data_IF_703630869868
#
_entry.id   IF_703630869868
#
_cell.length_a   1.000
_cell.length_b   1.000
_cell.length_c   1.000
_cell.angle_alpha   90.00
_cell.angle_beta   90.00
_cell.angle_gamma   90.00
#
_symmetry.space_group_name_H-M   'P 1'
#
loop_
_entity.id
_entity.type
_entity.pdbx_description
1 polymer ?
#
# COMPACT_ATOMS: atom_id res chain seq x y z
N UNK A 1 -8.90 5.95 23.59
CA UNK A 1 -9.80 6.88 24.10
C UNK A 1 -10.43 6.24 22.58
N UNK A 2 -11.89 5.88 22.87
CA UNK A 2 -12.68 5.66 21.40
C UNK A 2 -12.95 7.16 21.37
N UNK A 3 -12.45 7.55 20.37
CA UNK A 3 -12.81 8.93 19.82
C UNK A 3 -14.26 9.23 19.44
N UNK A 4 -15.11 10.40 20.52
CA UNK A 4 -16.35 10.33 20.10
C UNK A 4 -16.83 10.93 18.21
N UNK A 5 -17.34 9.64 18.02
CA UNK A 5 -17.77 10.49 16.76
C UNK A 5 -18.67 11.12 16.39
N UNK A 6 -19.81 11.03 17.51
CA UNK A 6 -20.47 12.43 17.47
C UNK A 6 -19.85 13.96 17.37
N UNK A 7 -19.04 13.88 17.98
CA UNK A 7 -18.21 15.65 17.70
C UNK A 7 -17.48 15.47 16.57
N UNK A 8 -17.32 14.48 15.55
CA UNK A 8 -16.27 15.04 14.68
C UNK A 8 -17.08 15.33 13.22
N UNK A 9 -16.72 16.07 12.59
CA UNK A 9 -16.89 17.11 11.00
C UNK A 9 -16.03 15.69 10.51
N UNK A 10 -17.45 15.43 9.13
CA UNK A 10 -16.73 14.69 8.26
C UNK A 10 -15.34 15.25 7.12
N UNK A 11 -14.84 14.65 6.98
CA UNK A 11 -13.52 15.54 6.22
C UNK A 11 -13.68 14.78 4.58
N UNK A 12 -14.60 13.80 4.51
CA UNK A 12 -15.47 13.04 3.11
C UNK A 12 -16.36 12.50 3.27
N UNK A 13 -17.02 12.28 2.12
CA UNK A 13 -18.29 11.08 2.15
C UNK A 13 -18.19 10.26 0.86
N UNK A 14 -18.38 9.42 0.17
CA UNK A 14 -18.82 8.66 -0.50
C UNK A 14 -20.40 7.97 -0.56
N UNK A 15 -20.47 8.37 -2.17
CA UNK A 15 -21.85 8.28 -2.21
C UNK A 15 -21.59 7.10 -2.85
N UNK A 16 -22.19 5.73 -3.01
CA UNK A 16 -21.42 4.58 -3.88
C UNK A 16 -23.80 4.79 -4.79
N UNK A 17 -23.17 3.94 -5.46
CA UNK A 17 -24.77 3.65 -6.40
C UNK A 17 -25.55 4.45 -6.17
N UNK A 18 -25.36 6.15 -6.95
CA UNK A 18 -26.10 7.22 -7.39
C UNK A 18 -26.84 6.94 -8.77
N UNK A 19 -27.81 7.51 -8.94
CA UNK A 19 -28.30 6.74 -10.09
C UNK A 19 -28.12 7.96 -11.26
N UNK A 20 -27.09 7.79 -12.11
CA UNK A 20 -26.57 8.54 -13.39
C UNK A 20 -27.23 10.29 -13.38
N UNK A 21 -28.82 10.23 -13.43
CA UNK A 21 -29.81 11.28 -13.87
C UNK A 21 -29.85 11.90 -12.30
N UNK A 22 -29.21 11.69 -11.70
CA UNK A 22 -29.05 12.31 -10.24
C UNK A 22 -27.61 13.11 -10.10
N UNK A 23 -26.54 12.82 -11.05
CA UNK A 23 -25.21 13.14 -10.68
C UNK A 23 -25.40 14.34 -11.74
N UNK A 24 -24.92 15.56 -10.99
CA UNK A 24 -25.35 16.97 -11.78
C UNK A 24 -24.29 17.08 -12.88
N UNK A 25 -24.04 17.30 -13.96
CA UNK A 25 -23.53 17.23 -15.51
C UNK A 25 -22.52 16.40 -15.36
N UNK A 26 -22.98 15.13 -15.08
CA UNK A 26 -22.58 13.68 -15.40
C UNK A 26 -21.82 13.44 -16.74
N UNK A 27 -20.57 13.48 -16.80
CA UNK A 27 -19.71 12.80 -17.48
C UNK A 27 -19.18 11.33 -17.62
N UNK A 28 -19.28 10.91 -19.13
CA UNK A 28 -19.14 9.17 -19.18
C UNK A 28 -17.33 9.42 -18.26
N UNK A 29 -16.44 9.83 -18.46
CA UNK A 29 -15.69 9.60 -17.47
C UNK A 29 -15.66 9.49 -16.52
N UNK A 30 -16.68 9.67 -15.55
CA UNK A 30 -17.09 9.45 -13.97
C UNK A 30 -17.65 8.36 -14.23
N UNK A 31 -17.71 7.36 -15.04
CA UNK A 31 -18.67 6.16 -15.09
C UNK A 31 -17.78 5.15 -13.58
N UNK A 32 -16.74 4.89 -13.51
CA UNK A 32 -15.98 4.26 -12.34
C UNK A 32 -15.69 4.90 -11.14
N UNK A 33 -16.53 6.11 -11.06
CA UNK A 33 -16.55 7.52 -9.91
C UNK A 33 -15.70 8.30 -10.16
N UNK A 34 -15.81 9.31 -9.17
CA UNK A 34 -15.37 10.70 -9.43
C UNK A 34 -15.33 11.24 -8.02
N UNK A 35 -14.59 11.81 -7.41
CA UNK A 35 -13.96 12.97 -6.89
C UNK A 35 -14.34 14.50 -6.87
N UNK A 36 -15.11 14.95 -6.03
CA UNK A 36 -15.34 16.53 -6.08
C UNK A 36 -14.64 16.84 -4.62
N UNK A 37 -14.19 18.25 -4.43
CA UNK A 37 -13.78 18.80 -3.61
C UNK A 37 -15.22 20.54 -3.45
N UNK A 38 -15.64 20.51 -2.30
CA UNK A 38 -16.65 20.86 -1.71
C UNK A 38 -16.76 22.15 -0.63
N UNK A 39 -14.96 23.61 -0.72
CA UNK A 39 -14.70 23.52 0.26
C UNK A 39 -13.59 22.93 1.16
N UNK A 40 -13.99 22.42 2.32
CA UNK A 40 -13.11 21.31 3.08
C UNK A 40 -13.74 19.95 2.89
N UNK A 41 -14.77 19.59 2.34
CA UNK A 41 -15.57 18.64 2.20
C UNK A 41 -14.64 17.60 1.12
N UNK A 42 -14.45 16.59 0.85
CA UNK A 42 -14.04 15.73 -0.31
C UNK A 42 -15.29 15.34 -0.81
N UNK A 43 -16.13 14.77 -1.62
CA UNK A 43 -17.28 14.21 -1.89
C UNK A 43 -17.35 13.16 -2.95
N UNK A 44 -16.87 11.91 -3.14
CA UNK A 44 -16.68 10.56 -3.50
C UNK A 44 -18.15 10.55 -4.55
N UNK A 45 -18.33 10.10 -5.38
CA UNK A 45 -19.44 9.48 -6.15
C UNK A 45 -19.56 8.48 -7.05
N UNK A 46 -19.88 6.77 -6.57
CA UNK A 46 -19.65 6.28 -8.14
C UNK A 46 -21.23 5.88 -8.22
N UNK A 47 -21.58 6.15 -9.52
CA UNK A 47 -22.77 6.13 -10.32
C UNK A 47 -23.44 4.49 -9.97
N UNK A 48 -24.82 4.73 -9.91
CA UNK A 48 -25.40 2.85 -9.78
C UNK A 48 -25.38 2.86 -11.45
N UNK A 49 -24.72 1.58 -11.94
CA UNK A 49 -24.20 1.17 -13.17
C UNK A 49 -23.66 -0.47 -12.86
N UNK A 50 -24.48 -1.38 -13.04
CA UNK A 50 -24.10 -2.53 -12.85
C UNK A 50 -22.76 -2.59 -13.16
N UNK A 51 -22.08 -2.58 -13.94
CA UNK A 51 -20.45 -2.54 -13.93
C UNK A 51 -19.69 -2.15 -12.55
N UNK A 52 -20.14 -1.40 -11.48
CA UNK A 52 -19.88 -1.14 -10.96
C UNK A 52 -20.29 -1.56 -9.24
N UNK A 53 -20.88 -2.59 -9.50
CA UNK A 53 -21.63 -3.48 -8.48
C UNK A 53 -20.46 -4.19 -7.51
N UNK A 54 -19.13 -3.81 -8.51
CA UNK A 54 -17.98 -4.81 -7.59
C UNK A 54 -17.65 -3.52 -6.14
N UNK A 55 -17.27 -4.09 -5.00
CA UNK A 55 -16.88 -3.71 -3.98
C UNK A 55 -15.14 -3.10 -4.17
N UNK A 56 -14.45 -3.57 -4.97
CA UNK A 56 -13.45 -2.72 -5.91
C UNK A 56 -13.54 -1.20 -5.83
N UNK A 57 -14.74 -0.88 -6.38
CA UNK A 57 -14.84 0.80 -6.97
C UNK A 57 -14.46 1.52 -5.74
N UNK A 58 -15.43 0.87 -4.56
CA UNK A 58 -16.24 1.60 -3.42
C UNK A 58 -14.56 1.85 -2.86
N UNK A 59 -13.68 0.62 -2.38
CA UNK A 59 -12.61 0.77 -1.87
C UNK A 59 -11.47 1.46 -2.82
N UNK A 60 -11.43 1.50 -3.84
CA UNK A 60 -10.70 1.88 -4.59
C UNK A 60 -10.59 4.34 -4.65
N UNK A 61 -12.18 4.26 -4.39
CA UNK A 61 -12.65 5.55 -4.70
C UNK A 61 -12.20 5.81 -3.20
N UNK A 62 -12.74 5.65 -2.20
CA UNK A 62 -12.49 5.88 -0.66
C UNK A 62 -11.05 6.11 -0.33
N UNK A 63 -10.21 5.15 -0.69
CA UNK A 63 -8.21 5.44 -1.20
C UNK A 63 -8.00 7.30 -1.64
N UNK A 64 -8.76 6.79 -2.69
CA UNK A 64 -8.20 7.94 -3.57
C UNK A 64 -8.85 9.06 -2.53
N UNK A 65 -9.84 9.48 -2.05
CA UNK A 65 -10.55 10.61 -1.59
C UNK A 65 -9.99 10.54 -0.01
N UNK A 66 -9.36 9.57 0.78
CA UNK A 66 -8.29 9.64 1.58
C UNK A 66 -7.42 9.89 1.62
N UNK A 67 -6.67 9.53 0.37
CA UNK A 67 -5.36 10.46 0.49
C UNK A 67 -5.05 11.59 -0.61
N UNK A 68 -6.18 12.02 -1.12
CA UNK A 68 -6.26 13.46 -1.12
C UNK A 68 -6.59 14.39 -0.35
N UNK A 69 -7.66 14.14 0.70
CA UNK A 69 -7.12 14.63 1.94
C UNK A 69 -5.79 14.20 2.79
N UNK A 70 -5.41 13.53 2.94
CA UNK A 70 -4.06 13.10 3.23
C UNK A 70 -2.92 14.90 3.05
N UNK A 71 -2.85 14.65 1.49
CA UNK A 71 -2.30 15.12 0.61
C UNK A 71 -2.77 16.24 0.67
N UNK A 72 -3.69 17.48 1.03
CA UNK A 72 -4.09 18.73 1.66
C UNK A 72 -3.87 18.93 3.10
N UNK A 73 -2.91 18.05 3.98
CA UNK A 73 -2.84 18.39 4.97
C UNK A 73 -1.38 18.14 5.52
N UNK A 74 -0.53 18.04 4.15
CA UNK A 74 1.12 17.66 3.96
C UNK A 74 1.36 16.71 4.75
N UNK A 75 0.86 15.14 4.49
CA UNK A 75 1.25 14.01 4.71
C UNK A 75 1.32 13.06 3.59
N UNK A 76 2.05 12.17 3.17
CA UNK A 76 2.68 11.87 2.41
C UNK A 76 1.53 10.30 2.14
N UNK A 77 0.55 9.88 1.42
CA UNK A 77 0.12 8.61 1.49
C UNK A 77 0.86 7.34 0.57
N UNK A 78 0.89 6.43 0.52
CA UNK A 78 2.35 5.64 0.49
C UNK A 78 1.34 4.50 -0.28
N UNK A 79 1.44 3.98 -1.21
CA UNK A 79 0.51 2.42 -1.80
C UNK A 79 2.42 1.36 -1.37
N UNK A 80 1.63 0.95 -0.48
CA UNK A 80 2.82 -0.40 -0.01
C UNK A 80 2.16 -1.05 1.36
N UNK A 81 3.27 -2.17 1.89
CA UNK A 81 2.80 -2.70 3.17
C UNK A 81 4.02 -2.19 4.14
N UNK A 82 3.52 -2.22 4.90
CA UNK A 82 4.49 -1.90 6.40
C UNK A 82 4.35 -3.29 7.59
N UNK A 83 5.48 -3.31 7.72
CA UNK A 83 6.17 -4.60 8.84
C UNK A 83 6.77 -4.20 10.03
N UNK A 84 6.28 -4.97 11.03
CA UNK A 84 7.74 -5.16 12.00
C UNK A 84 8.22 -6.84 12.16
N UNK A 85 9.12 -6.38 11.60
CA UNK A 85 10.23 -7.70 11.68
C UNK A 85 11.04 -8.20 13.05
N UNK A 86 10.94 -9.24 13.41
CA UNK A 86 11.19 -9.28 15.12
C UNK A 86 12.20 -10.95 14.68
N UNK A 87 13.20 -10.91 14.91
CA UNK A 87 14.38 -12.05 14.61
C UNK A 87 13.85 -12.74 16.46
N UNK A 88 14.51 -14.45 16.11
CA UNK A 88 14.73 -15.00 16.89
C UNK A 88 15.41 -14.39 18.25
N UNK A 89 16.43 -13.61 18.09
CA UNK A 89 17.65 -13.25 18.62
C UNK A 89 17.22 -11.83 19.27
N UNK A 90 15.93 -11.30 18.90
CA UNK A 90 15.48 -10.18 19.65
C UNK A 90 15.51 -8.77 18.97
N UNK A 91 16.59 -8.94 17.76
CA UNK A 91 16.30 -8.05 17.00
C UNK A 91 15.33 -7.37 16.29
N UNK A 92 15.11 -6.69 15.97
CA UNK A 92 13.88 -5.89 14.92
C UNK A 92 14.07 -4.81 14.04
N UNK A 93 13.25 -4.63 13.13
CA UNK A 93 13.25 -3.61 12.23
C UNK A 93 11.24 -3.60 12.31
N UNK A 94 10.99 -2.07 11.67
CA UNK A 94 9.84 -1.74 10.94
C UNK A 94 10.37 -0.92 9.44
N UNK A 95 9.75 -1.72 8.56
CA UNK A 95 9.90 -1.60 6.57
C UNK A 95 8.94 -1.32 6.23
N UNK A 96 8.95 -0.35 5.17
CA UNK A 96 8.20 0.23 4.81
C UNK A 96 8.34 -0.39 2.78
N UNK A 97 7.31 -1.37 2.56
CA UNK A 97 7.53 -1.42 1.31
C UNK A 97 6.62 -1.09 -0.02
N UNK A 98 7.47 -0.27 -0.52
CA UNK A 98 6.59 0.84 -1.66
C UNK A 98 6.14 0.45 -2.63
N UNK A 99 5.25 -0.06 -3.66
CA UNK A 99 4.96 -0.65 -5.09
C UNK A 99 4.01 -0.65 -5.18
N UNK A 100 3.39 -1.38 -6.55
CA UNK A 100 2.11 -1.33 -7.15
C UNK A 100 2.06 -2.66 -6.16
N UNK A 101 0.15 -3.57 -7.12
CA UNK A 101 -0.14 -4.64 -6.46
C UNK A 101 0.68 -5.51 -7.94
N UNK A 102 1.81 -6.37 -7.77
CA UNK A 102 2.19 -7.58 -7.97
C UNK A 102 4.15 -7.07 -8.51
N UNK A 103 4.23 -6.35 -7.29
CA UNK A 103 5.78 -5.49 -7.37
C UNK A 103 6.65 -7.11 -5.88
N UNK A 104 5.62 -7.64 -5.58
CA UNK A 104 6.18 -8.48 -4.67
C UNK A 104 6.59 -8.11 -3.56
N UNK A 105 5.65 -7.16 -2.81
CA UNK A 105 5.61 -6.64 -1.67
C UNK A 105 5.08 -7.92 -0.60
N UNK A 106 3.95 -8.35 -0.66
CA UNK A 106 3.50 -9.51 -0.01
C UNK A 106 4.39 -10.86 0.37
N UNK A 107 4.59 -11.04 -0.92
CA UNK A 107 5.88 -12.59 -1.55
C UNK A 107 6.75 -12.40 -0.50
N UNK A 108 8.06 -11.05 -0.39
CA UNK A 108 8.62 -10.64 -0.04
C UNK A 108 8.06 -10.70 1.80
N UNK A 109 7.03 -10.25 2.48
CA UNK A 109 6.99 -10.31 3.43
C UNK A 109 6.49 -11.61 4.43
N UNK A 110 5.60 -12.57 3.42
CA UNK A 110 4.96 -14.27 3.41
C UNK A 110 6.40 -14.92 3.63
N UNK A 111 7.53 -14.59 2.39
CA UNK A 111 8.90 -15.45 2.72
C UNK A 111 9.53 -15.10 3.90
N UNK A 112 9.50 -13.64 4.33
CA UNK A 112 10.20 -13.36 5.91
C UNK A 112 9.65 -14.09 7.26
N UNK A 113 8.64 -13.87 6.90
CA UNK A 113 7.44 -14.59 8.23
C UNK A 113 8.20 -16.56 8.04
N UNK A 114 8.50 -17.08 6.96
CA UNK A 114 8.94 -18.30 6.72
C UNK A 114 10.35 -18.82 7.45
N UNK A 115 11.27 -18.12 7.35
CA UNK A 115 12.79 -18.01 7.88
C UNK A 115 12.39 -18.60 8.77
N UNK A 116 13.50 -19.83 8.74
CA UNK A 116 13.47 -20.16 10.77
C UNK A 116 14.20 -19.47 11.28
N UNK A 117 14.86 -18.01 10.94
CA UNK A 117 15.52 -17.14 12.25
C UNK A 117 14.53 -16.22 12.68
N UNK A 118 13.40 -16.02 12.16
CA UNK A 118 12.86 -14.87 11.94
C UNK A 118 11.59 -15.99 13.23
N UNK A 119 11.19 -15.07 14.25
CA UNK A 119 10.07 -15.29 15.15
C UNK A 119 8.92 -14.73 14.59
N UNK A 120 8.29 -13.50 14.18
CA UNK A 120 7.39 -13.03 13.40
C UNK A 120 7.56 -12.06 13.08
N UNK A 121 6.51 -11.89 11.43
CA UNK A 121 6.34 -10.72 10.99
C UNK A 121 4.98 -9.69 11.30
N UNK A 122 4.75 -8.92 12.02
CA UNK A 122 3.77 -8.63 11.85
C UNK A 122 3.62 -7.33 11.04
N UNK A 123 2.61 -7.39 10.40
CA UNK A 123 1.36 -6.46 9.17
C UNK A 123 0.87 -5.71 9.61
N UNK A 124 1.56 -4.25 9.65
CA UNK A 124 1.12 -3.11 10.31
C UNK A 124 0.01 -2.07 9.07
N UNK A 125 0.71 -2.06 8.29
CA UNK A 125 -0.33 -2.15 6.74
C UNK A 125 0.10 -3.23 5.69
N UNK A 126 -0.93 -3.37 4.97
CA UNK A 126 -0.93 -4.35 3.81
C UNK A 126 -1.07 -3.67 2.63
N UNK A 127 -1.89 -2.41 2.49
CA UNK A 127 -2.02 -1.90 1.01
C UNK A 127 -1.88 -0.41 0.75
N UNK A 128 -2.06 0.20 1.83
CA UNK A 128 -2.37 1.61 2.33
C UNK A 128 -1.57 2.38 3.03
N UNK A 129 -1.01 3.29 3.11
CA UNK A 129 -0.40 3.96 4.56
C UNK A 129 -0.24 5.42 4.45
N UNK A 130 -0.20 6.01 5.15
CA UNK A 130 0.10 8.03 5.39
C UNK A 130 1.06 7.91 6.54
N UNK A 131 1.97 8.56 5.97
CA UNK A 131 3.11 9.48 6.58
C UNK A 131 3.13 10.75 7.14
N UNK A 132 3.53 11.04 8.53
CA UNK A 132 3.48 12.00 9.10
C UNK A 132 5.36 12.26 9.84
N UNK A 133 5.47 13.65 9.99
CA UNK A 133 6.62 13.96 10.80
C UNK A 133 5.96 14.20 12.56
N UNK A 134 6.25 13.27 13.47
CA UNK A 134 5.96 13.55 14.84
C UNK A 134 7.59 13.54 15.46
N UNK A 135 7.69 15.21 16.40
CA UNK A 135 8.89 15.08 17.01
C UNK A 135 10.15 14.77 16.28
N UNK A 136 9.59 15.35 14.73
CA UNK A 136 10.89 15.28 13.98
C UNK A 136 11.33 13.96 13.41
N UNK A 137 10.65 12.86 13.50
CA UNK A 137 11.16 11.68 13.14
C UNK A 137 9.73 11.53 12.25
N UNK A 138 9.99 10.95 11.14
CA UNK A 138 8.98 10.26 10.11
C UNK A 138 8.22 8.94 10.85
N UNK A 139 6.75 8.47 11.13
CA UNK A 139 5.82 7.85 11.28
C UNK A 139 5.18 7.38 10.22
N UNK A 140 4.29 6.44 10.60
CA UNK A 140 3.25 5.87 9.43
C UNK A 140 2.27 5.49 10.31
N UNK A 141 0.81 5.82 9.37
CA UNK A 141 -0.26 4.99 10.03
C UNK A 141 -0.65 4.09 9.05
N UNK A 142 -1.50 3.04 9.65
CA UNK A 142 -2.48 2.23 8.14
C UNK A 142 -3.76 3.27 8.01
N UNK A 143 -4.14 2.96 6.78
CA UNK A 143 -5.56 3.37 6.41
C UNK A 143 -6.79 2.72 6.53
N UNK A 144 -6.17 1.01 6.72
CA UNK A 144 -7.29 0.37 6.50
C UNK A 144 -7.16 -1.16 7.72
N UNK A 145 -8.51 -1.30 8.53
CA UNK A 145 -9.33 -2.28 9.07
C UNK A 145 -9.51 -3.33 8.88
N UNK A 146 -9.47 -3.70 7.42
CA UNK A 146 -9.69 -4.96 6.84
C UNK A 146 -8.90 -5.42 5.40
N UNK A 147 -9.11 -6.53 5.19
CA UNK A 147 -8.84 -6.92 4.03
C UNK A 147 -9.55 -7.71 2.87
N UNK A 148 -9.04 -7.22 1.68
CA UNK A 148 -9.90 -7.61 0.24
C UNK A 148 -9.27 -8.57 -0.22
N UNK A 149 -9.29 -9.53 -0.10
CA UNK A 149 -8.35 -10.05 -0.33
C UNK A 149 -9.37 -11.34 -1.46
N UNK A 150 -8.43 -12.19 -1.93
CA UNK A 150 -9.11 -13.40 -2.87
C UNK A 150 -9.91 -14.43 -1.66
N UNK A 151 -10.47 -15.02 -2.07
CA UNK A 151 -11.19 -16.37 -1.23
C UNK A 151 -10.02 -17.61 -1.56
N UNK A 152 -9.25 -17.58 -2.57
CA UNK A 152 -8.40 -18.58 -2.85
C UNK A 152 -6.65 -18.73 -2.04
N UNK A 153 -6.05 -17.19 -1.62
CA UNK A 153 -5.69 -16.58 -0.61
C UNK A 153 -5.78 -16.96 0.65
N UNK A 154 -6.71 -17.23 1.09
CA UNK A 154 -6.54 -17.43 2.20
C UNK A 154 -6.52 -18.05 2.97
N UNK A 155 -6.03 -18.62 4.23
CA UNK A 155 -5.52 -20.04 4.78
C UNK A 155 -6.91 -20.52 5.11
N UNK A 156 -7.59 -21.98 4.39
CA UNK A 156 -8.12 -22.79 4.78
C UNK A 156 -9.19 -22.62 6.07
N UNK A 157 -8.37 -22.47 6.96
CA UNK A 157 -8.61 -22.32 8.66
C UNK A 157 -9.19 -20.29 8.80
N UNK A 158 -8.13 -19.72 7.89
CA UNK A 158 -8.70 -18.28 8.68
C UNK A 158 -10.12 -17.66 8.09
N UNK A 159 -10.47 -18.72 7.02
CA UNK A 159 -11.94 -17.79 6.39
C UNK A 159 -13.02 -19.08 7.69
N UNK A 160 -13.03 -19.46 7.89
CA UNK A 160 -13.44 -20.07 8.92
C UNK A 160 -13.76 -19.72 10.11
N UNK A 161 -12.43 -19.16 10.65
CA UNK A 161 -12.56 -17.88 11.97
C UNK A 161 -13.26 -16.99 11.97
N UNK A 162 -13.11 -16.43 11.06
CA UNK A 162 -13.51 -15.15 10.84
C UNK A 162 -14.98 -14.83 9.94
N UNK A 163 -15.67 -16.27 9.50
CA UNK A 163 -16.92 -16.21 8.93
C UNK A 163 -18.11 -15.51 9.29
N UNK A 164 -18.38 -15.37 10.53
CA UNK A 164 -19.09 -14.65 11.41
C UNK A 164 -19.28 -12.99 10.83
N UNK A 165 -17.89 -12.59 10.71
CA UNK A 165 -17.46 -11.11 10.31
C UNK A 165 -16.95 -10.99 9.25
N UNK A 166 -17.73 -11.82 8.08
CA UNK A 166 -16.42 -11.78 6.66
C UNK A 166 -17.48 -11.74 6.02
N UNK A 167 -17.55 -10.95 4.76
CA UNK A 167 -18.12 -10.71 3.53
C UNK A 167 -18.09 -11.27 2.22
N UNK A 168 -18.37 -12.59 1.75
CA UNK A 168 -18.36 -13.24 0.79
C UNK A 168 -18.67 -12.21 -0.75
N UNK A 169 -18.06 -12.40 -1.85
CA UNK A 169 -18.51 -11.83 -2.72
C UNK A 169 -17.79 -12.60 -4.02
N UNK A 170 -19.15 -12.90 -4.85
CA UNK A 170 -19.28 -14.07 -5.83
C UNK A 170 -18.33 -15.28 -5.55
N UNK A 171 -18.78 -16.22 -4.50
CA UNK A 171 -17.91 -16.82 -3.81
C UNK A 171 -18.28 -18.34 -5.47
N UNK A 172 -18.96 -18.30 -5.98
CA UNK A 172 -19.08 -19.16 -7.27
C UNK A 172 -17.99 -18.94 -8.40
N UNK A 173 -17.41 -17.69 -8.48
CA UNK A 173 -16.61 -17.15 -9.59
C UNK A 173 -15.43 -17.17 -9.19
N UNK A 174 -14.60 -17.47 -10.41
CA UNK A 174 -12.91 -17.58 -10.59
C UNK A 174 -12.42 -16.21 -9.59
N UNK A 175 -12.80 -14.80 -9.66
CA UNK A 175 -12.40 -13.54 -8.82
C UNK A 175 -13.15 -13.54 -7.01
N UNK A 176 -13.59 -14.76 -6.82
CA UNK A 176 -14.23 -14.93 -5.69
C UNK A 176 -13.21 -14.12 -4.27
N UNK A 177 -14.08 -12.89 -3.61
CA UNK A 177 -13.10 -11.87 -3.25
C UNK A 177 -13.54 -12.65 -1.92
N UNK A 178 -13.44 -12.27 -0.74
CA UNK A 178 -13.99 -11.92 0.75
C UNK A 178 -13.75 -10.86 1.32
N UNK A 179 -14.14 -10.18 2.27
CA UNK A 179 -13.83 -9.13 2.93
C UNK A 179 -13.87 -9.44 4.32
N UNK A 180 -12.21 -9.15 5.22
CA UNK A 180 -12.20 -10.03 6.18
C UNK A 180 -11.14 -8.82 7.37
N UNK A 181 -12.12 -9.02 8.62
CA UNK A 181 -11.63 -7.74 9.67
C UNK A 181 -9.79 -8.86 9.51
N UNK A 182 -9.19 -7.62 9.46
CA UNK A 182 -7.36 -7.59 9.59
C UNK A 182 -7.11 -7.39 10.56
N UNK A 183 -6.69 -5.72 10.67
CA UNK A 183 -6.11 -4.88 11.96
C UNK A 183 -7.19 -4.42 12.73
N UNK A 184 -6.63 -3.73 13.82
CA UNK A 184 -7.31 -3.18 14.87
C UNK A 184 -7.27 -1.87 15.21
N UNK A 185 -8.26 -1.41 15.23
CA UNK A 185 -8.40 0.19 14.83
C UNK A 185 -7.05 1.08 15.89
N UNK A 186 -7.02 0.19 16.47
CA UNK A 186 -6.15 1.33 17.35
C UNK A 186 -4.71 1.37 17.09
N UNK A 187 -4.23 0.08 16.27
CA UNK A 187 -3.03 -0.56 15.71
C UNK A 187 -2.89 0.53 14.31
N UNK A 188 -3.86 0.27 13.82
CA UNK A 188 -3.78 1.36 12.43
C UNK A 188 -3.48 2.23 12.50
N UNK A 189 -4.16 3.54 13.61
CA UNK A 189 -4.09 5.07 13.82
C UNK A 189 -3.28 5.35 14.23
N UNK A 190 -2.04 4.14 15.11
CA UNK A 190 -0.46 4.49 16.07
C UNK A 190 0.46 5.02 15.05
N UNK A 191 0.75 6.23 15.59
CA UNK A 191 2.01 6.40 14.94
C UNK A 191 2.86 5.08 15.19
N UNK A 192 4.14 4.64 13.63
CA UNK A 192 4.93 3.93 13.83
C UNK A 192 6.31 4.88 13.54
N UNK A 193 7.60 4.67 14.41
CA UNK A 193 8.21 5.12 13.24
C UNK A 193 9.00 3.94 12.75
N UNK A 194 9.85 4.27 11.53
CA UNK A 194 9.95 3.39 10.23
C UNK A 194 11.81 3.30 10.24
N UNK A 195 12.42 2.34 10.29
CA UNK A 195 13.74 1.83 10.00
C UNK A 195 14.34 2.07 8.57
N UNK A 196 13.34 1.41 7.73
CA UNK A 196 13.13 1.08 6.07
C UNK A 196 12.74 1.21 5.63
N UNK A 197 12.37 2.22 4.21
CA UNK A 197 11.43 2.84 2.69
C UNK A 197 12.15 2.14 2.01
N UNK A 198 11.61 1.27 1.41
CA UNK A 198 12.11 0.39 0.09
C UNK A 198 10.90 0.50 -0.76
N UNK A 199 11.86 1.01 -2.39
CA UNK A 199 10.64 0.68 -3.14
C UNK A 199 10.90 -0.66 -3.59
N UNK A 200 9.75 -1.64 -4.08
CA UNK A 200 9.88 -2.87 -4.71
C UNK A 200 9.61 -2.99 -6.32
N UNK A 201 11.13 -3.21 -6.47
CA UNK A 201 11.73 -3.45 -7.87
C UNK A 201 11.83 -5.04 -8.46
N UNK A 202 10.53 -5.30 -8.95
CA UNK A 202 10.55 -6.33 -9.33
C UNK A 202 10.74 -7.14 -10.66
N UNK A 203 11.51 -6.09 -11.41
CA UNK A 203 12.05 -5.87 -13.13
C UNK A 203 13.46 -6.40 -13.24
N UNK A 204 14.32 -5.72 -12.53
CA UNK A 204 15.90 -5.87 -12.32
C UNK A 204 16.42 -7.17 -12.21
N UNK A 205 16.91 -7.71 -12.41
CA UNK A 205 17.25 -9.19 -12.57
C UNK A 205 18.77 -8.61 -11.80
N UNK A 206 19.09 -9.80 -10.97
CA UNK A 206 20.35 -9.35 -10.32
C UNK A 206 21.01 -10.77 -9.77
N UNK A 207 22.16 -11.16 -9.56
CA UNK A 207 22.72 -12.18 -9.54
C UNK A 207 23.48 -12.74 -8.35
N UNK A 208 23.39 -11.53 -7.35
CA UNK A 208 23.94 -10.96 -6.12
C UNK A 208 23.09 -10.84 -4.81
N UNK A 209 23.52 -10.74 -3.60
CA UNK A 209 22.83 -10.73 -2.35
C UNK A 209 23.84 -9.38 -2.17
N UNK A 210 24.22 -8.84 -2.79
CA UNK A 210 24.76 -6.83 -2.01
C UNK A 210 23.86 -6.58 -3.47
N UNK A 211 23.55 -6.92 -4.63
CA UNK A 211 22.37 -5.89 -5.82
C UNK A 211 21.31 -5.82 -5.25
N UNK A 212 21.06 -7.02 -4.17
CA UNK A 212 19.17 -6.90 -3.88
C UNK A 212 18.53 -6.02 -3.18
N UNK A 213 19.52 -5.34 -2.20
CA UNK A 213 18.83 -4.21 -1.77
C UNK A 213 20.21 -3.25 -1.48
N UNK A 214 19.54 -1.83 -2.58
CA UNK A 214 20.23 -0.77 -2.77
C UNK A 214 19.73 0.11 -1.79
N UNK A 215 20.63 0.99 -1.05
CA UNK A 215 20.27 2.69 -0.06
C UNK A 215 20.44 3.57 -1.64
N UNK A 216 19.81 4.47 -1.10
CA UNK A 216 20.25 5.62 -1.91
C UNK A 216 21.25 6.54 -1.37
N UNK A 217 21.88 7.36 -2.18
CA UNK A 217 23.16 7.89 -2.10
C UNK A 217 22.27 9.32 -2.03
N UNK A 218 21.20 9.72 -2.43
CA UNK A 218 20.73 11.02 -2.35
C UNK A 218 19.23 11.24 -2.38
N UNK A 219 18.43 12.63 -2.13
CA UNK A 219 17.11 12.51 -2.17
C UNK A 219 16.45 12.52 -3.63
N UNK A 220 17.31 13.14 -4.44
CA UNK A 220 17.24 12.87 -5.97
C UNK A 220 17.37 11.39 -6.55
N UNK A 221 18.15 10.96 -6.16
CA UNK A 221 18.09 9.24 -6.80
C UNK A 221 16.37 8.16 -6.44
N UNK A 222 16.36 9.11 -4.97
CA UNK A 222 14.91 8.26 -4.33
C UNK A 222 14.16 8.60 -5.30
N UNK A 223 14.18 10.17 -5.50
CA UNK A 223 12.76 11.02 -5.63
C UNK A 223 12.56 10.13 -6.99
N UNK A 224 13.38 9.98 -7.70
CA UNK A 224 13.47 9.52 -9.19
C UNK A 224 13.32 8.43 -9.60
N UNK A 225 13.52 7.21 -8.83
CA UNK A 225 13.18 5.53 -8.41
C UNK A 225 11.70 5.75 -8.21
N UNK A 226 11.43 6.56 -7.13
CA UNK A 226 9.66 6.50 -6.08
C UNK A 226 8.53 7.07 -7.23
N UNK A 227 8.92 8.37 -7.92
CA UNK A 227 8.30 9.00 -8.57
C UNK A 227 8.26 8.04 -10.15
N UNK A 228 8.96 7.68 -10.20
CA UNK A 228 8.91 6.80 -11.88
C UNK A 228 7.59 5.45 -11.40
N UNK A 229 7.87 5.33 -10.15
CA UNK A 229 6.92 4.06 -9.90
C UNK A 229 6.64 3.14 -10.84
N UNK A 230 7.74 2.39 -11.64
CA UNK A 230 8.17 1.30 -12.77
C UNK A 230 8.07 0.00 -12.19
N UNK A 231 7.35 -1.09 -12.71
CA UNK A 231 6.73 -2.54 -12.22
C UNK A 231 7.02 -2.88 -13.50
N UNK A 232 7.23 -4.56 -13.61
CA UNK A 232 6.96 -5.49 -14.47
C UNK A 232 5.73 -6.21 -14.21
N UNK A 233 4.44 -5.57 -15.26
CA UNK A 233 3.41 -6.36 -15.31
C UNK A 233 3.53 -7.83 -16.07
N UNK A 234 2.67 -8.50 -14.85
CA UNK A 234 2.86 -10.00 -15.68
C UNK A 234 1.18 -10.28 -15.71
N UNK A 235 0.54 -9.41 -15.65
CA UNK A 235 -1.16 -9.53 -15.31
C UNK A 235 -1.81 -9.77 -16.68
N UNK A 236 -2.62 -10.52 -16.43
CA UNK A 236 -4.22 -11.09 -17.64
C UNK A 236 -4.30 -9.67 -18.56
N UNK A 237 -4.04 -10.78 -19.78
CA UNK A 237 -4.76 -10.17 -21.26
C UNK A 237 -4.83 -8.21 -21.47
N UNK A 238 -4.23 -7.85 -20.91
CA UNK A 238 -4.57 -5.99 -20.90
C UNK A 238 -3.83 -5.33 -20.33
N UNK A 239 -2.32 -5.46 -19.31
CA UNK A 239 -0.97 -4.85 -19.26
C UNK A 239 -0.01 -6.05 -18.76
N UNK A 240 0.50 -6.96 -20.58
CA UNK A 240 1.85 -7.39 -20.39
C UNK A 240 2.80 -6.24 -20.92
N UNK A 241 3.99 -6.35 -19.61
CA UNK A 241 5.10 -5.51 -19.85
C UNK A 241 5.45 -4.33 -18.59
N UNK A 242 6.71 -3.17 -18.85
CA UNK A 242 6.97 -2.47 -17.98
C UNK A 242 5.96 -1.63 -17.82
N UNK A 243 5.65 -0.70 -16.78
CA UNK A 243 4.08 -0.38 -16.65
C UNK A 243 4.70 0.83 -15.63
N UNK A 244 4.59 2.09 -15.90
CA UNK A 244 5.05 3.45 -14.90
C UNK A 244 3.34 3.62 -14.27
N UNK A 245 3.62 4.46 -12.67
CA UNK A 245 2.44 4.71 -12.55
C UNK A 245 2.85 5.58 -11.57
N UNK A 246 2.91 6.72 -11.33
CA UNK A 246 3.81 7.65 -10.29
C UNK A 246 3.21 7.89 -8.81
N UNK A 247 4.77 7.21 -8.15
CA UNK A 247 4.72 6.59 -6.34
C UNK A 247 4.44 5.37 -6.69
N UNK A 248 4.18 4.56 -7.75
CA UNK A 248 3.43 3.44 -7.71
C UNK A 248 1.88 3.55 -6.92
N UNK A 249 1.84 4.94 -6.88
CA UNK A 249 0.44 5.32 -5.63
C UNK A 249 -0.52 5.75 -7.04
N UNK A 250 -1.61 4.85 -7.60
CA UNK A 250 -2.61 5.44 -8.97
C UNK A 250 -3.66 5.73 -7.60
N UNK A 251 -3.72 6.25 -6.33
CA UNK A 251 -5.22 6.17 -5.81
C UNK A 251 -4.55 8.02 -4.96
N UNK A 252 -4.96 9.49 -5.38
CA UNK A 252 -4.80 10.78 -4.95
C UNK A 252 -3.31 10.82 -5.80
N UNK A 253 -2.32 10.39 -5.34
CA UNK A 253 -1.09 10.64 -5.95
C UNK A 253 -0.73 11.08 -7.45
N UNK A 254 -1.68 10.88 -8.06
CA UNK A 254 -1.80 10.82 -9.67
C UNK A 254 -2.08 11.68 -9.89
N UNK A 255 -3.40 12.25 -9.11
CA UNK A 255 -4.67 13.44 -9.22
C UNK A 255 -3.76 14.71 -8.81
N UNK A 256 -3.08 14.87 -7.70
CA UNK A 256 -2.56 15.73 -7.20
C UNK A 256 -0.82 15.02 -7.14
N UNK A 257 -0.48 15.47 -8.21
CA UNK A 257 1.42 14.89 -8.60
C UNK A 257 1.94 16.07 -8.29
N UNK A 258 1.75 17.17 -8.52
CA UNK A 258 2.62 18.18 -7.94
C UNK A 258 2.72 18.52 -6.29
N UNK A 259 1.73 18.57 -5.95
CA UNK A 259 1.46 18.83 -4.11
C UNK A 259 2.06 17.69 -3.44
N UNK A 260 1.97 16.19 -3.72
CA UNK A 260 2.66 15.15 -3.75
C UNK A 260 3.86 14.99 -3.63
N UNK A 261 3.99 15.11 -5.17
CA UNK A 261 5.85 15.66 -5.07
C UNK A 261 6.58 16.40 -4.11
N UNK A 262 6.12 17.19 -4.20
CA UNK A 262 6.78 18.64 -2.83
C UNK A 262 6.75 17.77 -1.31
N UNK A 263 5.83 16.98 -1.20
CA UNK A 263 5.35 16.50 0.39
C UNK A 263 6.42 15.15 0.11
N UNK A 264 6.78 14.28 -1.04
CA UNK A 264 7.32 13.46 -1.00
C UNK A 264 8.82 13.84 -0.67
N UNK A 265 9.58 14.97 -1.36
CA UNK A 265 10.49 15.58 -1.14
C UNK A 265 10.81 15.95 -0.19
N UNK A 266 9.97 16.40 1.05
CA UNK A 266 10.45 17.16 2.63
C UNK A 266 10.40 15.79 3.07
N UNK A 267 9.43 14.50 2.62
CA UNK A 267 9.29 13.31 3.73
C UNK A 267 10.66 12.42 3.47
N UNK A 268 11.19 12.63 2.20
CA UNK A 268 12.26 11.69 2.29
C UNK A 268 13.38 12.41 2.83
N UNK A 269 13.95 13.95 2.50
CA UNK A 269 14.92 14.67 3.13
C UNK A 269 14.69 14.41 4.28
N UNK A 270 13.62 14.35 5.46
CA UNK A 270 13.11 13.89 6.77
C UNK A 270 14.24 12.51 7.04
N UNK A 271 13.88 11.72 6.21
CA UNK A 271 14.16 10.40 6.41
C UNK A 271 15.72 9.89 6.59
N UNK A 272 16.45 10.72 5.95
CA UNK A 272 17.84 10.71 5.15
C UNK A 272 18.32 11.70 6.09
N UNK A 273 17.85 12.59 6.94
CA UNK A 273 18.44 13.18 8.25
C UNK A 273 18.16 12.36 9.95
N UNK A 274 17.36 11.68 9.69
CA UNK A 274 17.14 11.06 10.75
C UNK A 274 17.43 9.30 10.96
N UNK A 275 18.29 9.36 9.91
CA UNK A 275 19.06 7.81 9.62
C UNK A 275 17.77 6.71 8.79
N UNK A 276 16.83 7.10 8.33
CA UNK A 276 16.18 5.87 7.82
C UNK A 276 16.61 5.37 6.46
N UNK A 277 16.86 4.25 6.45
CA UNK A 277 17.05 3.73 5.61
C UNK A 277 16.54 3.64 4.14
N UNK A 278 16.67 4.88 3.29
CA UNK A 278 15.94 4.94 2.39
C UNK A 278 16.53 4.21 0.85
N UNK A 279 15.90 3.05 0.44
CA UNK A 279 16.38 2.19 -1.08
C UNK A 279 15.15 1.62 -2.33
N UNK A 280 16.21 0.91 -2.99
CA UNK A 280 14.76 -0.60 -3.29
C UNK A 280 15.46 -1.76 -2.65
N UNK A 281 14.49 -2.20 -3.09
CA UNK A 281 14.40 -3.87 -2.86
C UNK A 281 14.02 -4.56 -4.37
N UNK A 282 14.79 -4.92 -4.63
CA UNK A 282 14.96 -5.99 -6.09
C UNK A 282 14.34 -7.39 -5.68
N UNK A 283 13.18 -7.42 -6.09
CA UNK A 283 11.92 -8.95 -5.78
C UNK A 283 12.50 -10.29 -6.90
N UNK A 284 12.64 -9.45 -7.78
CA UNK A 284 12.74 -9.86 -9.28
C UNK A 284 11.42 -10.52 -9.94
N UNK A 285 10.00 -10.62 -9.22
CA UNK A 285 8.90 -11.36 -9.17
C UNK A 285 8.39 -11.32 -10.76
N UNK A 286 8.86 -9.68 -11.55
CA UNK A 286 8.45 -9.85 -12.84
C UNK A 286 9.78 -10.12 -13.66
N UNK A 287 10.80 -10.71 -13.05
CA UNK A 287 12.26 -11.38 -13.91
C UNK A 287 11.49 -13.25 -14.05
N UNK A 288 11.42 -13.55 -15.77
CA UNK A 288 11.28 -15.10 -15.68
C UNK A 288 12.34 -15.90 -14.88
N UNK A 289 11.17 -17.31 -14.00
CA UNK A 289 12.01 -17.48 -14.01
C UNK A 289 12.21 -17.52 -12.35
N UNK A 290 11.97 -16.51 -11.71
CA UNK A 290 12.17 -16.08 -10.54
C UNK A 290 10.89 -15.63 -9.62
N UNK A 291 9.95 -16.11 -10.01
CA UNK A 291 8.33 -15.70 -9.58
C UNK A 291 8.38 -16.25 -7.95
N UNK A 292 9.20 -17.52 -7.54
CA UNK A 292 9.24 -17.79 -6.75
C UNK A 292 10.47 -17.51 -5.58
N UNK A 293 11.53 -17.72 -6.19
CA UNK A 293 13.11 -17.84 -5.90
C UNK A 293 13.37 -16.29 -5.32
N UNK A 294 12.77 -15.23 -6.62
CA UNK A 294 12.80 -13.80 -6.41
C UNK A 294 12.76 -13.76 -4.95
N UNK A 295 11.50 -13.62 -5.03
CA UNK A 295 11.39 -12.76 -2.92
C UNK A 295 11.54 -13.25 -2.00
N UNK A 296 11.99 -14.78 -2.00
CA UNK A 296 12.28 -15.63 -0.96
C UNK A 296 14.07 -15.12 -1.11
N UNK A 297 14.71 -15.26 -2.31
CA UNK A 297 16.23 -14.09 -1.60
C UNK A 297 16.27 -12.65 -1.20
N UNK A 298 15.23 -11.63 -1.89
CA UNK A 298 14.88 -10.67 -0.71
C UNK A 298 14.62 -10.54 0.46
N UNK A 299 13.87 -11.67 0.68
CA UNK A 299 13.33 -11.69 2.14
C UNK A 299 14.91 -11.94 3.05
N UNK A 300 15.82 -12.95 2.67
CA UNK A 300 16.98 -13.49 2.84
C UNK A 300 17.60 -12.39 3.03
N UNK A 301 18.27 -11.42 2.09
CA UNK A 301 18.88 -10.41 2.10
C UNK A 301 17.97 -9.47 2.91
N UNK A 302 17.26 -8.94 3.07
CA UNK A 302 16.82 -8.15 4.21
C UNK A 302 16.76 -8.69 5.40
N UNK A 303 16.34 -10.09 6.07
CA UNK A 303 17.06 -11.05 6.93
C UNK A 303 18.20 -10.41 7.82
N UNK A 304 19.29 -10.77 6.81
CA UNK A 304 21.06 -10.19 7.07
C UNK A 304 20.67 -8.50 7.65
N UNK A 305 20.05 -7.99 6.93
CA UNK A 305 20.33 -6.06 7.44
C UNK A 305 19.69 -5.74 8.36
N UNK A 306 18.79 -6.69 8.82
CA UNK A 306 18.01 -6.85 10.26
C UNK A 306 19.22 -7.30 11.09
N UNK A 307 19.32 -8.26 11.05
CA UNK A 307 20.36 -9.17 11.87
C UNK A 307 22.11 -8.74 12.20
N UNK A 308 22.19 -7.43 11.09
CA UNK A 308 23.09 -6.39 11.49
C UNK A 308 22.98 -4.93 12.11
N UNK A 309 22.00 -4.76 12.51
CA UNK A 309 21.19 -3.60 13.24
C UNK A 309 21.60 -3.95 14.64
#
# INVERSE_FOLDING_TARGET
DIVDIKSKKASGVLIFGLPVEKIPDYKTEWKNGVVFKDGELYVGVIPALDENDYFGYMKKTMLTLHNLIRIDQGRLPVHGSMARIVLKNGKSAVAMFVGDSGAGKSETLDALNRLEEVAYVDVIIDDMGSLDILNGRVVAYGTETGAFVRLDDLPPGYAYYTMDRSIFMNPDKINARVIVPFNNYREVITPTPIDFFLYANNYTEVHSDDERIIFFDSIEKALEVFSAGKRMSKGTTSEEGMTESYFANPFGAVQRKEEHHKIAEKFLRKMFETGVKVGEIRTMLGVEGYEKEGTYLAAKTFFKLVEKM
#
